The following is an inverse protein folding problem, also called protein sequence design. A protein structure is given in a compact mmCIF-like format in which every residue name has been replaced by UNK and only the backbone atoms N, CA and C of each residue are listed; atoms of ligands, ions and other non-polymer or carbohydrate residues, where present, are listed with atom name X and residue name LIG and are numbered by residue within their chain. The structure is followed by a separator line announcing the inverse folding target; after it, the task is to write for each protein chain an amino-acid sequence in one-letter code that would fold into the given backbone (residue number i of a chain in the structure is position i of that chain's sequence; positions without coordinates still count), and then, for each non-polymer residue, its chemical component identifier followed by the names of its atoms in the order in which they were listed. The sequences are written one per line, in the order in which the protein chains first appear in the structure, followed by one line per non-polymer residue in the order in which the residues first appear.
data_IF_263083853163
#
_entry.id   IF_263083853163
#
_cell.length_a   1.000
_cell.length_b   1.000
_cell.length_c   1.000
_cell.angle_alpha   90.00
_cell.angle_beta   90.00
_cell.angle_gamma   90.00
#
_symmetry.space_group_name_H-M   'P 1'
#
loop_
_entity.id
_entity.type
_entity.pdbx_description
1 polymer ?
#
# COMPACT_ATOMS: atom_id res chain seq x y z
N UNK A 1 -2.76 2.62 -23.72
CA UNK A 1 -1.52 2.45 -24.48
C UNK A 1 -1.83 1.19 -25.42
N UNK A 2 -0.91 1.38 -26.47
CA UNK A 2 -1.45 0.17 -27.76
C UNK A 2 -0.06 -0.33 -28.16
N UNK A 3 -0.13 -1.65 -27.79
CA UNK A 3 0.33 -2.97 -28.16
C UNK A 3 1.91 -2.94 -27.89
N UNK A 4 2.19 -4.39 -27.39
CA UNK A 4 3.39 -5.17 -27.28
C UNK A 4 4.34 -4.71 -25.82
N UNK A 5 3.54 -4.10 -24.61
CA UNK A 5 4.24 -4.22 -23.43
C UNK A 5 4.98 -5.15 -23.03
N UNK A 6 4.49 -6.30 -22.67
CA UNK A 6 4.49 -7.59 -21.92
C UNK A 6 6.26 -7.82 -22.21
N UNK A 7 6.82 -8.08 -23.24
CA UNK A 7 8.65 -8.29 -23.43
C UNK A 7 9.10 -7.85 -21.99
N UNK A 8 8.82 -6.09 -22.66
CA UNK A 8 9.72 -5.55 -21.70
C UNK A 8 9.72 -5.48 -20.65
N UNK A 9 8.19 -5.67 -19.98
CA UNK A 9 7.86 -6.12 -18.81
C UNK A 9 8.47 -7.26 -18.13
N UNK A 10 8.27 -8.24 -18.95
CA UNK A 10 8.54 -9.48 -18.33
C UNK A 10 10.52 -9.65 -17.96
N UNK A 11 10.91 -9.17 -19.09
CA UNK A 11 12.33 -9.62 -19.18
C UNK A 11 13.15 -8.35 -17.80
N UNK A 12 12.24 -7.41 -17.46
CA UNK A 12 12.64 -6.81 -16.32
C UNK A 12 11.98 -7.80 -14.88
N UNK A 13 10.96 -7.90 -14.94
CA UNK A 13 10.49 -9.07 -13.95
C UNK A 13 11.54 -10.06 -13.74
N UNK A 14 12.13 -10.91 -15.14
CA UNK A 14 12.94 -11.96 -14.88
C UNK A 14 14.18 -11.36 -14.11
N UNK A 15 14.91 -10.07 -14.57
CA UNK A 15 15.82 -9.62 -13.92
C UNK A 15 15.87 -9.11 -12.39
N UNK A 16 15.06 -9.13 -12.27
CA UNK A 16 14.65 -8.34 -10.93
C UNK A 16 14.36 -10.31 -10.10
N UNK A 17 13.73 -10.58 -10.43
CA UNK A 17 13.51 -11.91 -9.28
C UNK A 17 14.80 -12.54 -9.37
N UNK A 18 15.63 -12.47 -10.61
CA UNK A 18 16.70 -13.58 -10.36
C UNK A 18 17.75 -12.63 -9.12
N UNK A 19 17.58 -11.08 -9.69
CA UNK A 19 18.85 -9.99 -8.85
C UNK A 19 18.35 -10.48 -7.12
N UNK A 20 17.24 -10.65 -7.24
CA UNK A 20 16.56 -10.41 -5.47
C UNK A 20 16.04 -12.06 -5.14
N UNK A 21 17.21 -13.45 -5.41
CA UNK A 21 17.08 -14.38 -4.45
C UNK A 21 17.94 -14.43 -3.84
N UNK A 22 17.87 -14.94 -2.56
CA UNK A 22 18.95 -15.60 -1.33
C UNK A 22 19.14 -16.99 -1.41
N UNK A 23 20.23 -17.17 -1.77
CA UNK A 23 21.43 -18.21 -1.86
C UNK A 23 20.92 -18.90 -0.84
N UNK A 24 20.41 -20.38 -0.41
CA UNK A 24 20.05 -21.00 0.71
C UNK A 24 18.79 -20.57 1.24
N UNK A 25 17.72 -20.25 1.44
CA UNK A 25 16.26 -20.09 1.33
C UNK A 25 15.93 -20.31 0.67
N UNK A 26 16.24 -20.30 -1.16
CA UNK A 26 15.03 -19.81 -2.25
C UNK A 26 15.60 -21.16 -3.27
N UNK A 27 14.63 -21.88 -3.71
CA UNK A 27 14.64 -23.26 -4.50
C UNK A 27 15.48 -22.90 -5.23
N UNK A 28 16.22 -23.79 -5.86
CA UNK A 28 17.50 -23.50 -7.02
C UNK A 28 16.25 -23.14 -8.24
N UNK A 29 17.11 -22.44 -9.02
CA UNK A 29 16.57 -22.14 -10.32
C UNK A 29 16.66 -22.97 -11.24
N UNK A 30 15.25 -23.30 -12.25
CA UNK A 30 15.38 -24.32 -13.50
C UNK A 30 16.51 -23.79 -14.11
N UNK A 31 17.29 -24.43 -14.75
CA UNK A 31 18.76 -24.40 -15.27
C UNK A 31 18.64 -23.52 -16.49
N UNK A 32 17.67 -23.48 -17.33
CA UNK A 32 17.18 -22.42 -18.31
C UNK A 32 16.99 -21.08 -18.17
N UNK A 33 16.03 -20.85 -17.07
CA UNK A 33 16.59 -19.26 -16.04
C UNK A 33 17.71 -19.07 -15.78
N UNK A 34 18.49 -19.70 -15.21
CA UNK A 34 19.84 -19.61 -15.09
C UNK A 34 20.81 -19.09 -16.69
N UNK A 35 20.21 -19.95 -18.04
CA UNK A 35 21.39 -19.59 -19.20
C UNK A 35 20.52 -18.67 -19.80
N UNK A 36 19.38 -18.22 -19.71
CA UNK A 36 18.70 -17.43 -20.57
C UNK A 36 18.36 -16.22 -19.86
N UNK A 37 18.43 -15.92 -18.35
CA UNK A 37 18.05 -14.79 -17.81
C UNK A 37 16.49 -14.46 -18.05
N UNK A 38 15.23 -15.91 -17.97
CA UNK A 38 14.02 -15.68 -18.80
C UNK A 38 13.24 -16.95 -17.87
N UNK A 39 12.45 -16.24 -17.02
CA UNK A 39 11.44 -16.67 -16.51
C UNK A 39 10.74 -17.57 -17.40
N UNK A 40 10.04 -16.99 -18.40
CA UNK A 40 9.03 -17.32 -19.16
C UNK A 40 10.00 -19.04 -19.93
N UNK A 41 8.70 -19.11 -21.08
CA UNK A 41 8.76 -20.06 -21.45
C UNK A 41 9.01 -19.49 -23.16
N UNK A 42 8.99 -20.43 -24.22
CA UNK A 42 9.11 -19.90 -25.67
C UNK A 42 7.82 -19.89 -25.84
N UNK A 43 7.70 -18.75 -26.95
CA UNK A 43 6.21 -18.02 -27.01
C UNK A 43 5.53 -19.34 -27.80
N UNK A 44 4.29 -19.04 -27.28
CA UNK A 44 3.33 -19.93 -28.46
C UNK A 44 2.86 -19.40 -29.41
N UNK A 45 2.54 -21.28 -30.71
CA UNK A 45 2.76 -20.34 -31.90
C UNK A 45 0.52 -20.15 -31.98
N UNK A 46 0.62 -18.91 -32.66
CA UNK A 46 -0.87 -18.22 -33.23
C UNK A 46 -1.76 -19.44 -33.35
N UNK A 47 -1.62 -20.77 -33.85
CA UNK A 47 -2.15 -21.91 -34.28
C UNK A 47 -2.66 -22.70 -32.80
N UNK A 48 -1.16 -22.87 -31.74
CA UNK A 48 -1.54 -23.48 -30.51
C UNK A 48 -2.85 -22.33 -29.86
N UNK A 49 -2.57 -20.87 -29.61
CA UNK A 49 -3.42 -20.63 -29.05
C UNK A 49 -4.70 -20.07 -29.51
N UNK A 50 -5.06 -20.49 -30.80
CA UNK A 50 -6.39 -20.48 -31.58
C UNK A 50 -7.05 -22.23 -31.37
N UNK A 51 -6.09 -22.93 -31.04
CA UNK A 51 -6.51 -24.31 -30.56
C UNK A 51 -6.79 -24.36 -29.38
N UNK A 52 -6.21 -23.67 -28.18
CA UNK A 52 -6.47 -23.12 -26.84
C UNK A 52 -8.19 -22.90 -27.43
N UNK A 53 -8.32 -21.41 -28.09
CA UNK A 53 -9.81 -20.91 -27.80
C UNK A 53 -11.09 -21.80 -28.25
N UNK A 54 -10.35 -22.83 -29.32
CA UNK A 54 -11.57 -23.46 -29.90
C UNK A 54 -11.95 -24.44 -28.79
N UNK A 55 -10.79 -25.20 -28.22
CA UNK A 55 -10.77 -26.20 -27.03
C UNK A 55 -11.99 -25.32 -26.00
N UNK A 56 -11.37 -24.14 -25.62
CA UNK A 56 -12.58 -23.31 -24.33
C UNK A 56 -13.65 -22.89 -24.97
N UNK A 57 -13.48 -22.98 -26.39
CA UNK A 57 -15.37 -22.64 -26.77
C UNK A 57 -15.31 -21.13 -26.80
N UNK A 58 -14.38 -19.89 -26.11
CA UNK A 58 -14.28 -18.89 -26.52
C UNK A 58 -13.07 -18.09 -26.57
N UNK A 59 -12.65 -17.23 -27.08
CA UNK A 59 -11.69 -16.25 -27.60
C UNK A 59 -10.97 -15.89 -26.13
N UNK A 60 -9.68 -15.48 -26.06
CA UNK A 60 -9.06 -15.44 -24.54
C UNK A 60 -9.13 -14.28 -24.55
N UNK A 61 -9.38 -13.74 -23.26
CA UNK A 61 -9.07 -12.03 -23.28
C UNK A 61 -7.24 -11.23 -24.08
N UNK A 62 -7.88 -10.44 -24.51
CA UNK A 62 -6.53 -9.97 -25.61
C UNK A 62 -5.13 -9.92 -24.47
N UNK A 63 -5.09 -9.41 -23.53
CA UNK A 63 -3.95 -9.34 -22.88
C UNK A 63 -3.19 -10.40 -22.30
N UNK A 64 -4.28 -12.03 -22.23
CA UNK A 64 -3.77 -12.99 -21.89
C UNK A 64 -3.10 -13.48 -23.51
N UNK A 65 -3.75 -13.34 -24.77
CA UNK A 65 -3.51 -14.22 -25.57
C UNK A 65 -2.12 -13.31 -26.29
N UNK A 66 -1.68 -12.02 -25.77
CA UNK A 66 -0.74 -11.30 -26.48
C UNK A 66 0.24 -11.71 -25.33
N UNK A 67 0.25 -12.14 -24.23
CA UNK A 67 1.03 -12.67 -23.08
C UNK A 67 1.65 -13.99 -23.80
N UNK A 68 1.19 -15.14 -24.03
CA UNK A 68 0.90 -16.29 -24.37
C UNK A 68 1.95 -16.36 -25.67
N UNK A 69 1.47 -15.39 -26.83
CA UNK A 69 2.53 -15.34 -27.80
C UNK A 69 3.95 -14.08 -28.00
N UNK A 70 4.23 -14.24 -26.14
CA UNK A 70 5.87 -13.72 -25.28
C UNK A 70 6.04 -15.15 -24.83
N UNK A 71 5.26 -15.59 -24.36
CA UNK A 71 5.57 -17.00 -23.40
C UNK A 71 4.64 -17.75 -23.37
N UNK A 72 4.52 -19.22 -23.19
CA UNK A 72 3.71 -20.28 -23.46
C UNK A 72 3.52 -20.37 -21.50
N UNK A 73 3.19 -19.50 -21.16
CA UNK A 73 3.02 -20.08 -19.76
C UNK A 73 4.15 -19.34 -18.76
N UNK A 74 4.37 -19.12 -17.56
CA UNK A 74 5.61 -18.26 -16.82
C UNK A 74 5.53 -18.93 -15.45
N UNK A 75 6.85 -18.91 -15.35
CA UNK A 75 7.08 -19.34 -13.70
C UNK A 75 7.16 -18.07 -12.67
N UNK A 76 6.82 -18.49 -11.37
CA UNK A 76 7.05 -17.09 -10.09
C UNK A 76 6.37 -16.26 -10.08
N UNK A 77 4.97 -16.13 -10.95
CA UNK A 77 4.04 -15.37 -11.15
C UNK A 77 4.10 -14.18 -9.76
N UNK A 78 4.49 -13.83 -9.24
CA UNK A 78 4.85 -13.50 -7.45
C UNK A 78 5.19 -14.66 -6.78
N UNK A 79 4.80 -14.14 -5.48
CA UNK A 79 6.00 -15.19 -4.56
C UNK A 79 4.97 -16.77 -4.10
N UNK A 80 3.68 -16.69 -4.46
CA UNK A 80 3.14 -17.62 -4.05
C UNK A 80 2.40 -18.74 -5.16
N UNK A 81 2.46 -18.20 -6.33
CA UNK A 81 2.47 -19.01 -7.72
C UNK A 81 3.75 -19.05 -7.77
N UNK A 82 3.80 -20.58 -8.20
CA UNK A 82 5.11 -20.72 -8.65
C UNK A 82 4.59 -21.22 -10.38
N UNK A 83 3.86 -21.19 -11.03
CA UNK A 83 3.83 -21.87 -12.36
C UNK A 83 2.34 -21.47 -13.13
N UNK A 84 1.88 -20.49 -13.87
CA UNK A 84 0.94 -20.34 -14.83
C UNK A 84 0.67 -20.96 -16.21
N UNK A 85 -0.21 -20.78 -16.64
CA UNK A 85 -0.44 -22.18 -17.82
C UNK A 85 -0.12 -21.70 -19.10
N UNK A 86 0.36 -22.38 -20.22
CA UNK A 86 0.77 -22.21 -21.68
C UNK A 86 -0.50 -22.28 -21.85
N UNK A 87 -1.26 -22.00 -23.26
CA UNK A 87 -2.07 -22.44 -24.53
C UNK A 87 -2.55 -23.95 -23.97
N UNK A 88 -1.80 -25.20 -24.46
CA UNK A 88 -2.21 -26.03 -24.40
C UNK A 88 -2.81 -26.81 -22.86
N UNK A 89 -2.50 -25.68 -21.49
CA UNK A 89 -2.98 -26.05 -20.51
C UNK A 89 -3.65 -25.34 -19.41
N UNK A 90 -4.45 -24.50 -20.07
CA UNK A 90 -5.56 -23.34 -19.84
C UNK A 90 -6.61 -24.00 -19.85
N UNK A 91 -7.70 -24.34 -19.27
CA UNK A 91 -8.30 -25.38 -18.57
C UNK A 91 -9.64 -24.98 -17.48
N UNK A 92 -10.64 -24.80 -17.88
CA UNK A 92 -12.03 -24.03 -17.09
C UNK A 92 -11.82 -24.86 -15.33
N UNK A 93 -12.08 -23.96 -14.14
CA UNK A 93 -11.29 -24.57 -13.10
C UNK A 93 -12.18 -25.97 -12.39
N UNK A 94 -13.57 -25.94 -12.96
CA UNK A 94 -14.41 -27.00 -12.48
C UNK A 94 -13.76 -28.39 -13.12
N UNK A 95 -13.29 -28.53 -14.41
CA UNK A 95 -12.81 -29.65 -15.02
C UNK A 95 -11.12 -29.84 -14.33
N UNK A 96 -10.53 -29.54 -13.59
CA UNK A 96 -9.09 -29.31 -12.96
C UNK A 96 -9.20 -29.99 -11.75
N UNK A 97 -8.12 -30.50 -11.10
CA UNK A 97 -8.13 -30.88 -9.70
C UNK A 97 -8.29 -29.40 -8.97
N UNK A 98 -8.19 -28.48 -9.48
CA UNK A 98 -8.32 -27.29 -7.86
C UNK A 98 -10.05 -26.83 -7.96
N UNK A 99 -10.74 -27.90 -8.40
CA UNK A 99 -11.94 -27.72 -8.40
C UNK A 99 -12.83 -27.90 -7.29
N UNK A 100 -11.99 -28.46 -5.84
CA UNK A 100 -12.20 -28.61 -4.43
C UNK A 100 -12.46 -26.62 -4.35
N UNK A 101 -11.76 -25.61 -4.74
CA UNK A 101 -11.86 -24.43 -4.37
C UNK A 101 -13.26 -24.09 -4.33
N UNK A 102 -13.56 -24.45 -5.65
CA UNK A 102 -15.64 -24.09 -5.69
C UNK A 102 -16.46 -25.24 -4.19
N UNK A 103 -16.04 -25.87 -3.55
CA UNK A 103 -16.49 -26.45 -2.52
C UNK A 103 -16.32 -25.87 -1.33
N UNK A 104 -15.03 -25.54 -1.31
CA UNK A 104 -14.50 -24.52 -0.03
C UNK A 104 -14.99 -23.36 0.16
N UNK A 105 -15.33 -22.29 -1.19
CA UNK A 105 -16.17 -21.41 -1.10
C UNK A 105 -17.54 -20.54 -1.32
N UNK A 106 -18.15 -22.56 -1.81
CA UNK A 106 -19.69 -22.50 -2.33
C UNK A 106 -20.59 -22.35 -1.04
N UNK A 107 -21.31 -21.58 -1.13
CA UNK A 107 -22.54 -22.21 0.12
C UNK A 107 -22.38 -21.24 1.21
N UNK A 108 -21.76 -20.00 1.15
CA UNK A 108 -21.18 -19.28 2.30
C UNK A 108 -22.20 -17.77 2.13
N UNK A 109 -23.07 -17.56 0.81
CA UNK A 109 -23.61 -16.47 0.87
C UNK A 109 -24.51 -15.78 1.98
N UNK A 110 -24.22 -14.85 2.96
CA UNK A 110 -25.18 -14.34 3.55
C UNK A 110 -25.64 -13.39 3.14
N UNK A 111 -25.25 -12.67 1.88
CA UNK A 111 -25.83 -11.65 1.78
C UNK A 111 -26.30 -11.22 0.26
N UNK A 112 -26.48 -12.43 -0.48
CA UNK A 112 -26.97 -12.04 -1.82
C UNK A 112 -26.28 -11.65 -2.96
N UNK A 113 -24.63 -11.22 -2.65
CA UNK A 113 -23.40 -11.23 -3.60
C UNK A 113 -23.35 -12.99 -4.15
N UNK A 114 -23.48 -12.99 -5.82
CA UNK A 114 -22.93 -13.65 -6.68
C UNK A 114 -21.78 -14.95 -5.43
N UNK A 115 -22.52 -16.28 -5.35
CA UNK A 115 -21.58 -17.54 -4.72
C UNK A 115 -20.29 -17.54 -5.32
N UNK A 116 -19.24 -17.21 -4.58
CA UNK A 116 -17.91 -17.73 -4.50
C UNK A 116 -17.63 -18.45 -5.20
N UNK A 117 -18.44 -20.05 -5.08
CA UNK A 117 -18.42 -21.27 -5.73
C UNK A 117 -19.03 -21.04 -7.05
N UNK A 118 -20.19 -20.44 -7.42
CA UNK A 118 -20.35 -20.09 -9.11
C UNK A 118 -19.16 -19.20 -9.98
N UNK A 119 -18.83 -18.10 -8.84
CA UNK A 119 -18.08 -17.64 -9.59
C UNK A 119 -16.72 -18.57 -9.75
N UNK A 120 -15.82 -19.26 -9.03
CA UNK A 120 -14.86 -20.33 -9.52
C UNK A 120 -14.88 -21.43 -10.15
N UNK A 121 -16.75 -21.92 -10.54
CA UNK A 121 -17.05 -22.47 -11.14
C UNK A 121 -16.75 -22.39 -12.76
N UNK A 122 -17.31 -20.90 -12.96
CA UNK A 122 -17.55 -20.65 -14.45
C UNK A 122 -15.73 -20.12 -14.77
N UNK A 123 -14.81 -20.19 -13.97
CA UNK A 123 -13.61 -19.09 -14.07
C UNK A 123 -12.80 -20.54 -15.14
N UNK A 124 -11.56 -19.64 -16.08
CA UNK A 124 -10.49 -20.44 -16.27
C UNK A 124 -9.61 -20.41 -15.34
N UNK A 125 -9.20 -21.26 -15.22
CA UNK A 125 -7.85 -21.21 -14.27
C UNK A 125 -6.62 -21.02 -15.18
N UNK A 126 -5.38 -20.37 -14.39
CA UNK A 126 -4.13 -19.66 -14.98
C UNK A 126 -2.99 -20.54 -14.42
N UNK A 127 -3.69 -20.35 -12.53
CA UNK A 127 -2.21 -20.93 -12.18
C UNK A 127 -2.51 -22.70 -12.11
N UNK A 128 -1.41 -23.04 -12.29
CA UNK A 128 -0.77 -24.70 -12.26
C UNK A 128 -0.58 -25.23 -10.89
N UNK A 129 0.53 -24.59 -10.40
CA UNK A 129 0.80 -24.46 -9.27
C UNK A 129 1.18 -23.11 -8.10
N UNK A 130 0.75 -23.34 -6.97
CA UNK A 130 0.78 -22.19 -5.86
C UNK A 130 0.87 -22.54 -4.13
N UNK A 131 1.29 -21.63 -3.27
CA UNK A 131 0.94 -21.97 -2.37
C UNK A 131 -0.64 -21.93 -1.40
N UNK A 132 -1.15 -23.00 -1.83
CA UNK A 132 -2.36 -22.58 -1.76
C UNK A 132 -3.35 -21.65 -2.11
N UNK A 133 -2.98 -21.04 -3.19
CA UNK A 133 -3.61 -19.75 -3.92
C UNK A 133 -3.74 -20.24 -5.14
N UNK A 134 -5.14 -19.25 -6.17
CA UNK A 134 -5.09 -19.69 -7.41
C UNK A 134 -5.29 -18.38 -8.02
N UNK A 135 -4.78 -18.31 -9.48
CA UNK A 135 -4.97 -17.05 -10.24
C UNK A 135 -6.42 -17.52 -11.29
N UNK A 136 -7.22 -16.83 -11.03
CA UNK A 136 -8.26 -17.60 -12.98
C UNK A 136 -8.75 -16.21 -13.17
N UNK A 137 -9.51 -16.38 -14.60
CA UNK A 137 -10.71 -14.95 -15.21
C UNK A 137 -11.80 -15.60 -15.05
N UNK A 138 -12.69 -14.28 -15.13
CA UNK A 138 -14.06 -15.07 -15.09
C UNK A 138 -14.68 -14.08 -16.77
N UNK A 139 -15.16 -15.43 -17.31
CA UNK A 139 -15.48 -14.75 -18.87
C UNK A 139 -16.63 -14.44 -18.58
N UNK A 140 -17.53 -14.12 -17.99
CA UNK A 140 -18.75 -13.38 -17.77
C UNK A 140 -18.82 -11.83 -17.61
N UNK A 141 -17.50 -11.89 -16.72
CA UNK A 141 -17.47 -10.16 -16.21
C UNK A 141 -15.88 -9.65 -17.18
N UNK A 142 -16.76 -8.89 -18.32
CA UNK A 142 -16.26 -8.45 -19.68
C UNK A 142 -16.11 -7.02 -19.82
N UNK A 143 -14.89 -6.47 -19.52
CA UNK A 143 -14.97 -4.90 -19.93
C UNK A 143 -15.24 -4.90 -21.62
N UNK A 144 -15.36 -3.54 -21.85
CA UNK A 144 -15.24 -2.74 -23.32
C UNK A 144 -14.46 -3.03 -24.44
N UNK A 145 -13.17 -3.39 -23.92
CA UNK A 145 -12.25 -3.86 -24.31
C UNK A 145 -11.96 -5.75 -24.88
N UNK A 146 -12.90 -6.78 -24.46
CA UNK A 146 -12.89 -7.54 -24.08
C UNK A 146 -11.92 -8.25 -23.12
N UNK A 147 -11.71 -7.56 -22.60
CA UNK A 147 -10.73 -8.16 -21.26
C UNK A 147 -12.08 -9.03 -20.53
N UNK A 148 -11.41 -10.31 -19.36
CA UNK A 148 -12.06 -10.64 -18.60
C UNK A 148 -11.24 -10.13 -17.39
N UNK A 149 -12.49 -10.27 -16.13
CA UNK A 149 -11.79 -9.69 -14.89
C UNK A 149 -10.67 -10.94 -14.55
N UNK A 150 -10.43 -10.54 -13.41
CA UNK A 150 -9.03 -11.32 -13.19
C UNK A 150 -9.28 -11.44 -11.70
N UNK A 151 -8.49 -12.51 -11.15
CA UNK A 151 -8.92 -12.58 -9.83
C UNK A 151 -7.86 -13.62 -9.11
N UNK A 152 -7.23 -13.25 -7.70
CA UNK A 152 -6.36 -13.97 -7.43
C UNK A 152 -6.93 -14.24 -5.48
N UNK A 153 -6.61 -15.75 -5.38
CA UNK A 153 -7.44 -16.25 -4.24
C UNK A 153 -6.81 -16.97 -3.67
N UNK A 154 -6.35 -16.53 -2.06
CA UNK A 154 -5.80 -17.64 -1.11
C UNK A 154 -6.64 -18.45 -0.09
N UNK A 155 -6.04 -19.34 0.36
CA UNK A 155 -6.94 -19.96 1.51
C UNK A 155 -6.60 -19.15 3.21
N UNK A 156 -5.11 -18.87 3.18
CA UNK A 156 -4.58 -18.29 4.32
C UNK A 156 -5.14 -16.88 4.48
N UNK A 157 -5.31 -16.03 3.60
CA UNK A 157 -5.92 -14.45 3.84
C UNK A 157 -6.86 -14.40 4.75
N UNK A 158 -8.04 -15.50 4.76
CA UNK A 158 -9.32 -15.41 5.50
C UNK A 158 -10.08 -14.24 4.24
N UNK A 159 -9.79 -13.67 2.98
CA UNK A 159 -10.44 -13.09 2.41
C UNK A 159 -11.34 -13.81 1.21
N UNK A 160 -12.25 -13.58 0.26
CA UNK A 160 -12.97 -14.12 -0.78
C UNK A 160 -12.07 -13.20 -2.15
N UNK A 161 -11.65 -14.14 -3.48
CA UNK A 161 -11.43 -13.70 -4.43
C UNK A 161 -11.12 -12.33 -4.78
N UNK A 162 -9.68 -11.54 -4.35
CA UNK A 162 -9.35 -10.02 -5.16
C UNK A 162 -9.82 -10.00 -6.65
N UNK A 163 -10.22 -9.33 -6.84
CA UNK A 163 -11.03 -8.82 -8.51
C UNK A 163 -9.92 -7.70 -8.98
N UNK A 164 -9.29 -8.11 -9.80
CA UNK A 164 -8.57 -7.16 -11.05
C UNK A 164 -9.26 -7.16 -12.02
N UNK A 165 -9.13 -6.06 -13.08
CA UNK A 165 -10.04 -5.77 -14.16
C UNK A 165 -9.34 -6.55 -15.64
N UNK A 166 -8.36 -6.66 -15.50
CA UNK A 166 -8.00 -7.64 -16.56
C UNK A 166 -6.67 -8.39 -16.12
N UNK A 167 -6.47 -9.34 -17.11
CA UNK A 167 -5.32 -10.55 -16.57
C UNK A 167 -3.69 -9.62 -16.62
N UNK A 168 -3.74 -8.79 -17.06
CA UNK A 168 -2.63 -7.69 -17.14
C UNK A 168 -2.85 -6.74 -15.97
N UNK A 169 -3.81 -6.89 -15.41
CA UNK A 169 -3.60 -6.04 -13.93
C UNK A 169 -3.39 -7.27 -13.05
N UNK A 170 -3.72 -7.89 -12.90
CA UNK A 170 -3.70 -9.25 -12.21
C UNK A 170 -1.94 -9.32 -12.16
N UNK A 171 -1.26 -9.01 -13.79
CA UNK A 171 -0.19 -9.78 -13.50
C UNK A 171 0.72 -9.15 -12.72
N UNK A 172 0.50 -7.49 -13.07
CA UNK A 172 1.21 -5.85 -12.63
C UNK A 172 1.24 -6.20 -10.92
N UNK A 173 0.07 -6.31 -10.64
CA UNK A 173 -0.45 -6.79 -8.62
C UNK A 173 0.63 -7.99 -8.53
N UNK A 174 0.37 -9.23 -8.87
CA UNK A 174 1.37 -9.95 -8.86
C UNK A 174 3.01 -10.01 -8.36
N UNK A 175 3.48 -8.78 -9.84
CA UNK A 175 4.96 -7.96 -9.86
C UNK A 175 5.27 -7.28 -8.62
N UNK A 176 4.05 -6.48 -8.44
CA UNK A 176 3.83 -5.28 -7.59
C UNK A 176 4.27 -6.32 -5.90
N UNK A 177 3.29 -7.45 -5.94
CA UNK A 177 3.58 -7.85 -4.68
C UNK A 177 4.75 -8.50 -4.41
N UNK A 178 5.65 -9.24 -5.22
CA UNK A 178 6.81 -9.55 -5.41
C UNK A 178 7.74 -8.17 -4.27
N UNK A 179 7.69 -7.51 -5.13
CA UNK A 179 8.53 -5.75 -5.13
C UNK A 179 8.00 -5.63 -3.46
N UNK A 180 7.05 -6.02 -2.84
CA UNK A 180 6.74 -5.52 -1.69
C UNK A 180 7.27 -6.57 -0.72
N UNK A 181 7.37 -8.05 -0.84
CA UNK A 181 7.67 -9.14 -0.03
C UNK A 181 9.34 -9.33 -0.40
N UNK A 182 9.93 -9.50 -1.78
CA UNK A 182 11.27 -9.83 -1.95
C UNK A 182 12.27 -8.31 -1.59
N UNK A 183 11.69 -7.02 -1.63
CA UNK A 183 12.49 -6.12 -2.65
C UNK A 183 14.16 -6.36 -2.94
N UNK A 184 13.24 -6.89 -4.14
CA UNK A 184 14.77 -6.88 -5.29
C UNK A 184 15.81 -5.77 -5.30
N UNK A 185 16.87 -5.59 -5.34
CA UNK A 185 17.55 -4.30 -6.00
C UNK A 185 17.22 -4.22 -7.73
N UNK A 186 16.84 -3.38 -8.37
CA UNK A 186 16.54 -3.16 -9.80
C UNK A 186 15.90 -1.64 -10.33
N UNK A 187 15.59 -1.74 -11.16
CA UNK A 187 15.48 -0.47 -11.63
C UNK A 187 13.75 -0.20 -11.50
N UNK A 188 12.81 -1.11 -11.20
CA UNK A 188 12.02 -0.82 -10.68
C UNK A 188 11.90 -0.30 -9.66
N UNK A 189 12.89 -0.54 -7.98
CA UNK A 189 12.78 0.02 -7.18
C UNK A 189 13.52 1.21 -6.82
N UNK A 190 14.71 1.73 -7.65
CA UNK A 190 15.17 3.12 -7.76
C UNK A 190 14.45 3.83 -8.59
N UNK A 191 13.46 3.21 -9.47
CA UNK A 191 12.22 4.09 -10.05
C UNK A 191 10.92 4.91 -9.06
N UNK A 192 11.04 3.48 -8.19
CA UNK A 192 10.10 4.15 -6.88
C UNK A 192 10.53 5.10 -5.92
N UNK A 193 11.39 5.15 -5.48
CA UNK A 193 12.10 5.50 -4.50
C UNK A 193 12.18 6.99 -5.35
N UNK A 194 12.69 6.91 -6.42
CA UNK A 194 13.13 8.76 -7.35
C UNK A 194 11.42 9.57 -7.34
N UNK A 195 10.23 8.39 -7.60
CA UNK A 195 8.90 8.99 -7.70
C UNK A 195 8.60 9.20 -6.58
N UNK A 196 8.75 8.58 -5.15
CA UNK A 196 8.46 9.17 -3.81
C UNK A 196 9.44 10.33 -3.72
N UNK A 197 10.44 10.55 -3.77
CA UNK A 197 10.66 11.88 -3.57
C UNK A 197 10.31 13.18 -4.47
N UNK A 198 10.09 13.08 -5.55
CA UNK A 198 9.57 13.80 -6.34
C UNK A 198 8.08 14.20 -5.96
N UNK A 199 7.40 13.18 -5.57
CA UNK A 199 5.87 12.83 -5.07
C UNK A 199 5.99 13.88 -3.67
N UNK A 200 6.60 14.07 -2.49
CA UNK A 200 7.29 14.52 -1.62
C UNK A 200 7.92 15.92 -1.74
N UNK A 201 8.29 16.23 -2.65
CA UNK A 201 8.39 17.91 -2.99
C UNK A 201 7.43 18.14 -3.58
N UNK A 202 6.56 17.86 -4.55
CA UNK A 202 5.15 18.50 -4.91
C UNK A 202 4.35 18.39 -3.43
N UNK A 203 4.58 17.36 -2.41
CA UNK A 203 3.62 17.34 -1.51
C UNK A 203 4.11 18.85 -0.70
N UNK A 204 4.94 19.08 -0.55
CA UNK A 204 5.78 20.15 0.16
C UNK A 204 5.10 21.73 -0.26
N UNK A 205 5.48 21.69 -1.68
CA UNK A 205 4.87 23.22 -2.92
C UNK A 205 3.65 22.88 -2.96
N UNK A 206 2.56 21.97 -1.69
CA UNK A 206 1.13 22.32 -2.06
C UNK A 206 0.58 21.37 -2.51
N UNK A 207 1.03 20.69 -3.16
CA UNK A 207 0.09 19.04 -3.71
C UNK A 207 -0.22 18.08 -2.89
N UNK A 208 -1.43 17.66 -3.04
CA UNK A 208 -2.31 16.57 -2.50
C UNK A 208 -2.80 14.99 -2.91
N UNK A 209 -3.79 15.31 -4.37
CA UNK A 209 -4.41 14.59 -4.44
C UNK A 209 -3.25 13.48 -5.23
N UNK A 210 -2.39 14.06 -6.24
CA UNK A 210 -1.30 13.50 -6.99
C UNK A 210 -0.43 12.98 -6.49
N UNK A 211 0.28 13.61 -5.18
CA UNK A 211 1.63 12.86 -4.39
C UNK A 211 0.71 11.69 -3.60
N UNK A 212 -0.42 11.55 -3.22
CA UNK A 212 -1.11 10.78 -2.12
C UNK A 212 -1.31 9.65 -3.14
N UNK A 213 -1.50 9.96 -4.74
CA UNK A 213 -1.69 8.61 -4.88
C UNK A 213 -0.46 8.18 -5.81
N UNK A 214 0.66 8.35 -6.42
CA UNK A 214 2.09 8.37 -6.35
C UNK A 214 2.57 7.33 -4.98
N UNK A 215 2.39 8.03 -3.85
CA UNK A 215 2.70 7.03 -2.76
C UNK A 215 1.97 5.79 -2.65
N UNK A 216 0.63 5.90 -3.02
CA UNK A 216 -0.50 4.85 -2.82
C UNK A 216 0.29 3.49 -3.74
N UNK A 217 0.74 4.24 -4.89
CA UNK A 217 1.12 3.49 -5.65
C UNK A 217 2.35 2.57 -5.48
N UNK A 218 3.73 3.58 -4.93
CA UNK A 218 4.84 3.22 -4.49
C UNK A 218 4.63 2.02 -3.03
N UNK A 219 3.72 2.01 -2.37
CA UNK A 219 3.33 1.42 -1.40
C UNK A 219 3.06 0.03 -1.39
N UNK A 220 2.58 -0.07 -2.81
CA UNK A 220 2.30 -1.40 -3.19
C UNK A 220 3.77 -2.01 -3.58
N UNK A 221 4.34 -1.46 -4.10
CA UNK A 221 6.10 -1.88 -3.93
C UNK A 221 6.73 -2.08 -3.14
N UNK A 222 6.10 -1.88 -1.66
CA UNK A 222 6.49 -1.95 -0.38
C UNK A 222 7.37 -1.17 -0.05
N UNK A 223 7.07 0.41 -0.66
CA UNK A 223 7.90 1.57 -0.72
C UNK A 223 7.54 1.82 0.86
N UNK A 224 7.87 1.58 1.73
CA UNK A 224 7.51 1.96 3.35
C UNK A 224 7.43 3.22 3.50
N UNK A 225 8.46 4.13 3.36
CA UNK A 225 8.22 5.84 3.26
C UNK A 225 7.56 6.08 2.57
N UNK A 226 6.98 5.61 1.71
CA UNK A 226 5.33 5.72 0.80
C UNK A 226 4.37 6.27 1.64
N UNK A 227 4.10 4.95 2.36
CA UNK A 227 3.26 4.64 3.68
C UNK A 227 2.81 5.60 4.35
N UNK A 228 4.40 5.88 4.85
CA UNK A 228 4.31 7.38 6.19
C UNK A 228 4.07 8.51 5.83
N UNK A 229 4.80 8.58 4.49
CA UNK A 229 4.14 10.03 3.81
C UNK A 229 2.95 10.10 3.63
N UNK A 230 2.27 9.34 2.83
CA UNK A 230 0.42 8.70 2.34
C UNK A 230 -0.14 9.01 3.73
N UNK A 231 0.22 8.40 5.17
CA UNK A 231 -0.75 8.72 5.78
C UNK A 231 -0.50 10.20 6.78
N UNK A 232 0.21 11.00 6.52
CA UNK A 232 0.42 12.04 6.90
C UNK A 232 -0.76 13.09 6.21
N UNK A 233 -0.14 12.87 4.79
CA UNK A 233 -1.76 13.61 4.00
C UNK A 233 -3.00 13.26 4.34
N UNK A 234 -3.55 12.10 4.34
CA UNK A 234 -4.94 11.24 4.64
C UNK A 234 -4.58 11.86 6.43
N UNK A 235 -4.01 11.23 7.22
CA UNK A 235 -4.42 11.82 8.69
C UNK A 235 -4.71 13.66 8.30
N UNK A 236 -4.11 14.12 7.79
CA UNK A 236 -4.54 15.48 8.10
C UNK A 236 -6.13 16.00 7.69
N UNK A 237 -6.37 14.97 6.59
CA UNK A 237 -7.74 14.90 6.10
C UNK A 237 -9.12 14.32 7.07
N UNK A 238 -8.04 13.72 7.85
CA UNK A 238 -9.30 12.98 8.47
C UNK A 238 -9.49 11.55 8.00
N UNK A 239 -8.63 11.37 7.09
CA UNK A 239 -8.96 9.86 6.53
C UNK A 239 -7.65 9.33 7.09
N UNK A 240 -7.79 8.94 8.29
CA UNK A 240 -7.20 8.03 9.50
C UNK A 240 -7.27 6.72 8.89
N UNK A 241 -8.58 6.12 8.60
CA UNK A 241 -8.60 4.48 8.31
C UNK A 241 -7.55 4.27 6.80
N UNK A 242 -7.71 4.74 5.62
CA UNK A 242 -6.90 4.12 4.76
C UNK A 242 -5.72 4.33 4.78
N UNK A 243 -4.94 5.23 5.43
CA UNK A 243 -3.26 4.87 5.39
C UNK A 243 -3.26 4.89 7.10
N UNK A 244 -3.30 4.25 7.93
CA UNK A 244 -3.17 4.12 9.25
C UNK A 244 -1.58 4.45 9.62
N UNK A 245 -1.37 5.85 10.02
CA UNK A 245 0.32 5.87 10.35
C UNK A 245 0.81 4.81 11.79
N UNK A 246 0.03 4.73 12.72
CA UNK A 246 0.08 3.76 13.56
C UNK A 246 0.37 2.03 13.25
N UNK A 247 -0.27 1.88 11.59
CA UNK A 247 0.49 0.46 10.75
C UNK A 247 1.83 0.62 10.52
N UNK A 248 1.19 1.68 9.96
CA UNK A 248 3.32 2.17 9.23
C UNK A 248 3.97 1.85 9.91
N UNK A 249 4.46 2.75 11.38
CA UNK A 249 5.19 2.64 12.25
C UNK A 249 5.54 1.12 12.88
N UNK A 250 4.22 0.23 13.09
CA UNK A 250 4.05 -1.42 13.48
C UNK A 250 5.28 -2.28 12.51
N UNK A 251 4.69 -2.06 11.01
CA UNK A 251 5.04 -2.84 10.40
C UNK A 251 6.41 -2.02 9.38
N UNK A 252 7.05 -1.06 10.22
CA UNK A 252 8.07 -0.84 9.16
C UNK A 252 9.34 -1.87 9.14
N UNK A 253 9.88 -1.77 7.95
CA UNK A 253 10.57 -2.92 7.41
C UNK A 253 12.21 -2.51 8.25
N UNK A 254 12.34 -1.21 8.71
CA UNK A 254 13.46 -1.08 9.50
C UNK A 254 13.17 -0.07 10.81
N UNK A 255 11.89 -0.64 11.58
CA UNK A 255 12.10 0.10 13.07
C UNK A 255 12.94 0.80 13.89
N UNK A 256 14.24 0.48 13.86
CA UNK A 256 15.32 1.47 14.33
C UNK A 256 15.65 2.12 13.73
N UNK A 257 15.84 2.04 12.52
CA UNK A 257 15.92 3.46 11.54
C UNK A 257 15.06 4.27 11.68
N UNK A 258 14.03 4.08 12.25
CA UNK A 258 12.61 5.11 11.78
C UNK A 258 12.67 5.68 13.52
N UNK A 259 12.65 4.95 14.22
CA UNK A 259 13.14 5.20 15.56
C UNK A 259 13.51 6.24 16.43
N UNK A 260 15.15 6.36 15.02
CA UNK A 260 16.36 6.95 15.72
C UNK A 260 15.64 8.72 14.44
N UNK A 261 15.07 8.07 13.89
CA UNK A 261 14.70 9.81 12.85
C UNK A 261 14.02 10.57 13.99
N UNK A 262 14.22 12.06 13.55
CA UNK A 262 14.15 13.21 14.74
C UNK A 262 11.79 12.97 14.54
N UNK A 263 11.77 12.75 13.32
CA UNK A 263 10.12 12.75 13.05
C UNK A 263 9.09 11.83 13.69
N UNK A 264 9.79 10.74 13.96
CA UNK A 264 9.49 9.72 15.10
C UNK A 264 9.09 10.02 16.49
N UNK A 265 10.02 10.82 16.83
CA UNK A 265 9.78 11.52 18.17
C UNK A 265 9.22 12.69 18.32
N UNK A 266 9.31 13.67 17.14
CA UNK A 266 8.90 15.37 17.25
C UNK A 266 7.31 14.91 16.67
N UNK A 267 6.83 14.17 15.89
CA UNK A 267 5.82 14.19 14.97
C UNK A 267 4.56 13.01 15.53
N UNK A 268 5.30 11.80 15.66
CA UNK A 268 4.65 10.17 15.45
C UNK A 268 4.25 10.11 16.72
N UNK A 269 4.93 10.15 18.03
CA UNK A 269 5.30 9.69 19.28
C UNK A 269 3.87 10.14 19.67
N UNK A 270 3.56 11.94 20.08
CA UNK A 270 2.97 12.85 20.24
C UNK A 270 1.41 12.28 19.69
N UNK A 271 1.31 11.80 18.50
CA UNK A 271 0.19 11.47 17.56
C UNK A 271 -0.39 10.19 18.06
N UNK A 272 0.72 9.20 18.33
CA UNK A 272 0.66 7.91 18.81
C UNK A 272 -0.10 7.83 20.24
N UNK A 273 0.44 8.50 21.12
CA UNK A 273 0.23 9.12 22.48
C UNK A 273 -1.63 9.20 22.27
N UNK A 274 -1.53 10.47 21.61
CA UNK A 274 -3.51 10.62 21.56
C UNK A 274 -4.51 9.92 20.57
N UNK A 275 -3.86 9.10 19.58
CA UNK A 275 -4.94 8.22 19.64
C UNK A 275 -4.93 7.02 20.46
N UNK A 276 -4.18 6.76 21.15
CA UNK A 276 -4.29 5.83 22.61
C UNK A 276 -5.56 6.20 23.73
N UNK A 277 -5.36 8.10 23.69
CA UNK A 277 -6.35 8.35 24.23
C UNK A 277 -7.82 8.46 24.15
N UNK A 278 -7.83 8.20 23.06
CA UNK A 278 -9.23 8.33 22.36
C UNK A 278 -10.62 6.96 22.26
N UNK A 279 -9.76 5.64 22.78
CA UNK A 279 -10.56 5.03 23.85
C UNK A 279 -11.26 4.01 22.42
N UNK A 280 -11.21 3.86 21.41
CA UNK A 280 -12.07 3.01 20.24
C UNK A 280 -11.48 1.73 20.53
N UNK A 281 -13.10 1.01 21.21
CA UNK A 281 -13.44 -0.33 21.23
C UNK A 281 -13.06 -1.63 20.97
N UNK A 282 -11.84 -2.10 21.24
CA UNK A 282 -11.56 -3.10 20.91
C UNK A 282 -10.61 -3.89 19.98
N UNK A 283 -9.96 -3.14 20.07
CA UNK A 283 -8.27 -3.00 19.29
C UNK A 283 -7.18 -2.80 19.76
N UNK A 284 -6.02 -3.82 20.61
CA UNK A 284 -4.72 -3.41 20.94
C UNK A 284 -3.75 -2.17 20.66
N UNK A 285 -3.40 -1.29 21.08
CA UNK A 285 -3.03 0.39 20.75
C UNK A 285 -1.39 -0.16 20.29
N UNK A 286 -0.96 0.76 18.86
CA UNK A 286 0.24 0.72 18.44
C UNK A 286 1.07 0.97 19.29
N UNK A 287 1.22 1.77 20.45
CA UNK A 287 1.90 2.09 21.46
C UNK A 287 2.20 0.50 22.31
N UNK A 288 0.96 -0.06 22.98
CA UNK A 288 0.77 -1.13 23.89
C UNK A 288 1.94 -2.09 22.69
N UNK A 289 1.20 -2.46 21.11
CA UNK A 289 1.93 -3.28 20.43
C UNK A 289 3.36 -3.24 20.31
N UNK A 290 3.93 -1.94 20.20
CA UNK A 290 5.15 -1.70 20.26
C UNK A 290 5.91 -1.88 21.97
N UNK A 291 5.30 -1.99 22.38
CA UNK A 291 5.88 -2.29 23.95
C UNK A 291 5.90 -3.52 24.12
N UNK A 292 4.86 -4.49 23.54
CA UNK A 292 5.21 -5.98 23.93
C UNK A 292 6.19 -6.50 22.92
N UNK A 293 6.26 -5.92 21.20
CA UNK A 293 7.23 -6.86 19.90
C UNK A 293 7.63 -5.74 19.55
N UNK A 294 8.04 -4.60 20.17
CA UNK A 294 9.28 -3.74 19.23
C UNK A 294 10.35 -4.06 20.38
N UNK A 295 11.72 -3.47 19.22
CA UNK A 295 12.85 -3.51 20.19
C UNK A 295 13.09 -2.85 21.51
N UNK A 296 14.42 -2.44 21.71
CA UNK A 296 14.65 -1.86 22.99
C UNK A 296 14.40 -0.27 22.56
N UNK A 297 15.17 -0.18 21.40
CA UNK A 297 15.30 1.05 21.38
C UNK A 297 13.55 2.12 21.09
N UNK A 298 13.04 1.62 20.72
CA UNK A 298 11.42 1.48 20.51
C UNK A 298 10.83 1.96 21.52
N UNK A 299 10.65 1.04 22.74
CA UNK A 299 10.78 0.98 24.15
C UNK A 299 10.89 2.01 25.06
N UNK A 300 12.37 2.18 24.77
CA UNK A 300 13.28 3.63 25.53
C UNK A 300 13.01 4.88 25.37
N UNK A 301 12.26 4.73 23.75
CA UNK A 301 11.83 6.36 23.26
C UNK A 301 10.31 6.64 23.70
N UNK A 302 9.32 5.32 23.61
CA UNK A 302 7.92 5.28 23.96
C UNK A 302 8.42 5.52 25.55
N UNK A 303 8.78 4.99 26.28
CA UNK A 303 8.97 5.25 28.16
C UNK A 303 9.76 6.89 28.38
N UNK A 304 10.51 7.31 27.37
CA UNK A 304 11.19 8.61 27.69
C UNK A 304 9.78 9.69 27.38
N UNK A 305 9.24 9.36 25.98
CA UNK A 305 8.36 10.43 26.18
C UNK A 305 7.02 10.70 26.90
N UNK A 306 6.98 9.24 27.62
CA UNK A 306 5.79 8.79 28.76
C UNK A 306 6.37 9.96 29.91
N UNK A 307 7.64 9.92 30.34
CA UNK A 307 7.71 10.24 31.54
C UNK A 307 8.43 11.84 31.30
N UNK A 308 8.84 12.27 30.31
CA UNK A 308 8.73 13.74 30.11
C UNK A 308 7.14 14.33 29.90
N UNK A 309 6.14 13.61 29.39
CA UNK A 309 4.59 14.22 29.04
C UNK A 309 4.32 14.22 30.96
N UNK A 310 5.05 13.66 31.85
CA UNK A 310 4.32 13.58 33.00
C UNK A 310 5.26 15.16 34.00
N UNK A 311 6.14 15.41 33.63
CA UNK A 311 6.71 16.09 34.01
C UNK A 311 6.02 17.67 33.72
N UNK A 312 5.97 18.71 35.72
CA UNK A 312 5.61 19.32 35.42
C UNK A 312 5.33 20.54 34.30
N UNK A 313 3.99 21.25 33.61
CA UNK A 313 4.67 22.35 32.57
C UNK A 313 5.41 21.60 31.40
N UNK A 314 5.19 20.38 31.09
CA UNK A 314 5.35 19.51 29.82
C UNK A 314 4.79 20.22 28.37
N UNK A 315 5.22 20.73 27.42
CA UNK A 315 4.31 21.16 26.38
C UNK A 315 5.20 20.36 25.03
N UNK A 316 4.74 20.08 24.23
CA UNK A 316 4.44 19.42 23.15
C UNK A 316 5.01 20.10 22.28
N UNK A 317 6.60 20.08 21.72
CA UNK A 317 6.82 20.89 20.25
C UNK A 317 6.08 20.86 19.31
N UNK A 318 5.61 21.67 18.82
CA UNK A 318 4.43 21.93 17.19
C UNK A 318 4.75 22.10 16.29
N UNK A 319 6.35 21.96 15.51
CA UNK A 319 7.10 21.77 14.90
C UNK A 319 8.64 22.89 15.18
N UNK A 320 9.52 23.51 14.20
CA UNK A 320 10.46 24.39 14.27
C UNK A 320 9.99 25.40 14.81
N UNK A 321 11.11 26.03 15.68
CA UNK A 321 10.71 27.06 16.61
C UNK A 321 10.21 28.23 15.89
N UNK A 322 10.21 28.73 14.87
CA UNK A 322 9.20 29.83 14.17
C UNK A 322 8.09 29.42 14.09
N UNK A 323 7.27 28.24 13.57
CA UNK A 323 6.41 27.89 13.78
C UNK A 323 5.80 27.44 14.73
N UNK A 324 6.65 26.99 15.63
CA UNK A 324 6.25 26.64 16.96
C UNK A 324 5.67 27.74 17.95
N UNK A 325 6.41 28.60 17.62
CA UNK A 325 5.80 30.24 18.54
C UNK A 325 4.67 30.51 18.27
N UNK A 326 4.03 30.58 17.05
CA UNK A 326 2.88 31.29 16.37
C UNK A 326 1.85 29.96 16.74
N UNK A 327 2.40 28.30 16.18
CA UNK A 327 1.18 27.66 16.94
C UNK A 327 0.61 27.73 17.99
N UNK A 328 1.36 27.72 19.23
CA UNK A 328 1.51 27.66 20.55
C UNK A 328 0.40 28.83 21.14
N UNK A 329 1.24 30.14 20.69
CA UNK A 329 0.06 31.53 20.63
C UNK A 329 -1.22 31.28 20.17
N UNK A 330 -1.32 30.80 19.05
CA UNK A 330 -3.05 30.20 18.89
C UNK A 330 -3.38 29.48 20.16
N UNK A 331 -2.64 28.50 20.19
CA UNK A 331 -3.08 26.95 21.05
C UNK A 331 -3.53 27.67 22.72
N UNK A 332 -2.44 28.67 23.03
CA UNK A 332 -2.48 29.67 24.47
C UNK A 332 -3.87 30.47 24.52
N UNK A 333 -4.17 30.90 23.44
CA UNK A 333 -5.31 31.81 23.04
C UNK A 333 -6.68 30.78 23.12
N UNK A 334 -6.76 29.84 22.34
CA UNK A 334 -7.68 28.74 22.23
C UNK A 334 -8.15 28.27 23.82
N UNK A 335 -6.85 28.21 25.04
CA UNK A 335 -7.25 27.03 25.85
C UNK A 335 -7.47 28.24 27.06
N UNK A 336 -7.02 29.51 26.85
CA UNK A 336 -7.68 30.52 27.86
C UNK A 336 -9.22 30.76 27.60
N UNK A 337 -9.75 30.26 26.50
CA UNK A 337 -11.38 30.43 26.47
C UNK A 337 -12.59 29.85 26.92
N UNK A 338 -13.05 29.42 27.98
CA UNK A 338 -13.30 28.51 28.59
C UNK A 338 -14.60 28.11 27.79
N UNK A 339 -15.76 29.11 27.47
CA UNK A 339 -17.27 28.63 26.78
C UNK A 339 -16.50 28.29 25.53
N UNK A 340 -17.19 26.66 25.10
CA UNK A 340 -16.84 26.58 23.56
C UNK A 340 -17.35 27.30 22.51
N UNK A 341 -18.46 27.94 22.49
CA UNK A 341 -19.16 28.05 21.68
C UNK A 341 -17.84 29.49 21.33
N UNK A 342 -17.44 30.50 22.16
CA UNK A 342 -16.53 30.94 22.00
C UNK A 342 -15.14 31.16 21.35
N UNK A 343 -14.82 30.11 22.31
CA UNK A 343 -13.72 28.93 21.62
C UNK A 343 -13.48 28.60 20.32
N UNK A 344 -14.51 28.22 19.27
CA UNK A 344 -14.53 28.08 18.29
C UNK A 344 -15.29 28.94 17.64
N UNK A 345 -15.72 29.91 17.76
CA UNK A 345 -15.91 31.58 17.02
C UNK A 345 -14.15 32.14 16.77
N UNK A 346 -13.22 31.87 18.23
CA UNK A 346 -11.49 32.38 18.08
C UNK A 346 -11.03 31.43 17.39
N UNK A 347 -11.17 30.33 17.30
CA UNK A 347 -10.80 28.84 16.40
C UNK A 347 -10.96 29.96 14.92
N UNK A 348 -12.26 30.28 14.80
CA UNK A 348 -12.29 30.94 12.90
C UNK A 348 -11.68 31.61 12.70
N UNK A 349 -11.67 32.95 13.75
CA UNK A 349 -10.96 33.95 13.35
C UNK A 349 -9.67 33.76 14.08
N UNK A 350 -8.58 33.18 14.02
CA UNK A 350 -7.39 32.64 14.63
C UNK A 350 -6.63 31.46 13.36
N UNK A 351 -8.13 31.06 12.69
CA UNK A 351 -7.64 30.21 11.39
C UNK A 351 -6.46 30.47 10.66
N UNK A 352 -6.78 32.13 9.74
CA UNK A 352 -6.13 32.72 8.63
C UNK A 352 -4.26 33.00 9.52
N UNK A 353 -4.27 32.70 11.08
CA UNK A 353 -2.94 33.05 11.42
C UNK A 353 -2.12 31.95 11.18
N UNK A 354 -3.15 30.76 11.75
CA UNK A 354 -2.19 29.76 11.53
C UNK A 354 -1.93 29.15 10.44
N UNK A 355 -3.13 29.21 9.58
CA UNK A 355 -2.46 28.64 8.00
C UNK A 355 -1.59 29.43 7.43
N UNK A 356 -1.10 30.91 7.67
CA UNK A 356 -0.36 31.87 6.79
C UNK A 356 0.94 31.45 7.81
N UNK A 357 1.07 30.59 8.98
CA UNK A 357 2.23 30.11 9.93
C UNK A 357 2.49 29.33 8.89
N UNK A 358 2.13 28.37 7.91
CA UNK A 358 2.49 27.14 7.36
C UNK A 358 4.37 27.54 6.20
N UNK A 359 4.02 28.62 5.90
CA UNK A 359 5.07 29.72 5.55
C UNK A 359 6.91 29.22 6.03
N UNK A 360 6.41 29.41 7.33
CA UNK A 360 7.34 29.11 8.76
C UNK A 360 7.80 27.85 8.83
N UNK A 361 7.08 26.56 8.19
CA UNK A 361 6.71 25.40 8.87
C UNK A 361 8.18 24.42 8.10
N UNK A 362 9.02 23.68 8.55
CA UNK A 362 9.98 23.11 8.05
C UNK A 362 9.45 21.59 8.61
N UNK A 363 9.80 20.68 7.37
CA UNK A 363 10.11 19.26 7.87
C UNK A 363 11.35 19.44 8.85
N UNK A 364 11.34 17.83 9.81
CA UNK A 364 12.62 17.63 10.37
C UNK A 364 13.17 16.74 9.79
N UNK A 365 12.92 15.84 8.50
CA UNK A 365 13.48 14.72 7.94
C UNK A 365 12.71 15.08 6.84
N UNK A 366 13.36 14.04 5.99
CA UNK A 366 12.73 13.51 4.50
C UNK A 366 11.62 12.63 4.93
N UNK A 367 11.60 12.44 6.05
CA UNK A 367 10.28 11.17 6.03
C UNK A 367 8.60 12.55 6.75
N UNK A 368 9.47 13.83 6.48
CA UNK A 368 8.27 14.59 7.19
C UNK A 368 7.35 15.63 5.64
N UNK A 369 6.27 15.49 5.90
CA UNK A 369 5.45 16.64 4.93
C UNK A 369 4.00 17.27 5.46
N UNK A 370 3.92 16.40 6.62
CA UNK A 370 2.70 17.27 6.89
C UNK A 370 2.72 17.45 8.86
N UNK A 371 2.66 18.98 9.28
CA UNK A 371 2.78 19.07 11.25
C UNK A 371 1.71 18.30 11.72
N UNK A 372 2.01 17.22 11.66
CA UNK A 372 0.61 15.90 12.46
C UNK A 372 0.71 15.66 13.36
N UNK A 373 1.67 16.39 14.29
CA UNK A 373 2.16 16.29 15.80
C UNK A 373 1.24 17.64 16.23
N UNK A 374 0.57 18.33 15.38
CA UNK A 374 -0.89 19.56 15.87
C UNK A 374 -1.82 18.86 16.39
N UNK A 375 -2.23 17.80 15.73
CA UNK A 375 -3.74 17.03 15.91
C UNK A 375 -3.20 16.39 17.05
N UNK A 376 -2.03 15.76 17.81
CA UNK A 376 -1.95 15.78 19.05
C UNK A 376 -1.70 16.58 20.25
N UNK A 377 -1.83 17.64 19.96
CA UNK A 377 -2.58 19.11 20.62
C UNK A 377 -4.03 19.10 20.80
N UNK A 378 -4.34 19.10 22.14
CA UNK A 378 -6.02 18.66 22.64
C UNK A 378 -6.77 20.32 21.56
N UNK A 379 -6.73 21.19 21.81
CA UNK A 379 -6.72 22.39 21.31
C UNK A 379 -6.68 23.02 19.73
N UNK A 380 -5.62 22.57 19.59
CA UNK A 380 -5.85 22.39 17.75
C UNK A 380 -5.82 21.49 17.19
N UNK A 381 -6.54 20.17 17.54
CA UNK A 381 -6.60 19.08 17.40
C UNK A 381 -8.00 19.33 17.06
N UNK A 382 -8.75 19.99 17.83
CA UNK A 382 -10.24 20.20 17.47
C UNK A 382 -10.73 21.46 16.52
N UNK A 383 -9.42 21.92 16.54
CA UNK A 383 -9.38 23.06 15.21
C UNK A 383 -9.00 22.53 13.67
N UNK A 384 -8.41 21.92 13.54
CA UNK A 384 -8.25 20.90 12.46
C UNK A 384 -9.05 20.33 11.89
N UNK A 385 -10.35 20.41 10.88
CA UNK A 385 -11.38 19.40 10.34
C UNK A 385 -10.60 19.15 8.90
N UNK A 386 -11.22 18.31 8.31
CA UNK A 386 -10.43 18.12 6.86
C UNK A 386 -10.22 19.20 6.22
N UNK A 387 -10.83 20.01 6.36
CA UNK A 387 -11.07 21.09 5.31
C UNK A 387 -10.00 22.16 5.71
N UNK A 388 -9.73 22.32 6.71
CA UNK A 388 -8.73 22.67 7.15
C UNK A 388 -7.34 21.85 6.95
N UNK A 389 -7.19 20.99 7.01
CA UNK A 389 -6.58 20.29 6.76
C UNK A 389 -6.14 19.91 5.21
N UNK A 390 -6.92 20.08 4.77
CA UNK A 390 -6.55 20.31 3.07
C UNK A 390 -6.04 21.59 2.79
N UNK A 391 -6.68 23.01 3.91
CA UNK A 391 -5.80 24.40 3.44
C UNK A 391 -4.47 24.50 3.73
N UNK A 392 -4.22 23.67 4.95
CA UNK A 392 -2.90 23.57 5.71
C UNK A 392 -1.85 22.69 4.68
N UNK A 393 -2.34 21.65 4.09
CA UNK A 393 -1.66 20.62 3.20
C UNK A 393 -1.09 21.92 1.68
N UNK A 394 -2.21 22.72 1.20
CA UNK A 394 -2.25 23.51 0.29
C UNK A 394 -1.36 24.18 0.33
N UNK A 395 -0.72 24.66 1.53
CA UNK A 395 0.75 25.73 1.29
C UNK A 395 1.49 25.06 1.53
N UNK A 396 2.66 26.26 0.10
CA UNK A 396 4.06 25.97 0.30
C UNK A 396 4.82 25.79 1.77
N UNK A 397 5.45 24.70 1.62
CA UNK A 397 6.11 24.41 3.11
C UNK A 397 7.67 23.94 2.62
N UNK A 398 9.37 23.83 3.78
CA UNK A 398 10.09 24.08 3.79
C UNK A 398 11.04 25.03 3.15
#
# INVERSE_FOLDING_TARGET
MEGSEWRPFLERWSAEWIAGREPGRDRPLDPEVVRDGWLGFGPAAEKDVAAAEERLGRRLPPSLREFLLVTDGWRDAGCFVYRLAGAAELEWLVDTGDASWIDAYGGWSSNGVDDNGDLLRRSLRLSLRGDVCVMFLDPEDVDEHGEWAGYWLSSWSGEGPKRHGSFRELMYDQYASFHALRQPPGETRDRWDARVESARRAALGGAVEGPAAEFAEAARFGRHRAELLRGQLLGMRGDWYAARLGHAVLFADDQDALTRDPFFGAELLPLLFAEDRLGHTGELFTIQQLMRRGGEAVKARIADFEARRREPGFRLPLGNAEFDAVARGIADRLAAEPDPGARRALGDALWPELRAAMALWRPVSENHVAPVVLMAEPVLGELITPERGRELLAQPRG
#
